data_IF_946889457284
#
_entry.id   IF_946889457284
#
_cell.length_a   1.000
_cell.length_b   1.000
_cell.length_c   1.000
_cell.angle_alpha   90.00
_cell.angle_beta   90.00
_cell.angle_gamma   90.00
#
_symmetry.space_group_name_H-M   'P 1'
#
loop_
_entity.id
_entity.type
_entity.pdbx_description
1 polymer ?
#
# COMPACT_ATOMS: atom_id res chain seq x y z
N UNK A 1 17.64 3.16 9.02
CA UNK A 1 16.79 3.81 9.18
C UNK A 1 15.19 3.05 9.82
N UNK A 2 14.60 3.90 10.21
CA UNK A 2 13.50 3.42 10.18
C UNK A 2 12.28 3.97 9.10
N UNK A 3 11.61 2.91 8.33
CA UNK A 3 11.09 3.33 6.88
C UNK A 3 8.80 4.01 7.59
N UNK A 4 8.82 5.00 7.19
CA UNK A 4 7.02 5.10 7.57
C UNK A 4 6.02 4.68 7.35
N UNK A 5 5.12 3.93 7.72
CA UNK A 5 4.20 3.29 6.85
C UNK A 5 2.97 4.72 6.75
N UNK A 6 2.89 4.50 5.53
CA UNK A 6 2.20 5.27 4.45
C UNK A 6 0.90 4.87 4.59
N UNK A 7 0.74 3.34 3.76
CA UNK A 7 -0.38 2.99 3.75
C UNK A 7 -0.48 1.83 4.09
N UNK A 8 -2.11 0.88 3.89
CA UNK A 8 -1.90 -0.90 3.99
C UNK A 8 -3.13 -0.80 2.45
N UNK A 9 -2.99 -1.72 1.67
CA UNK A 9 -3.69 -2.22 0.39
C UNK A 9 -4.45 -3.42 0.99
N UNK A 10 -5.39 -3.67 1.00
CA UNK A 10 -6.17 -4.83 1.00
C UNK A 10 -7.32 -5.19 0.07
N UNK A 11 -7.30 -6.67 -0.59
CA UNK A 11 -7.80 -6.53 -2.03
C UNK A 11 -9.48 -6.92 -1.51
N UNK A 12 -10.11 -6.48 -1.33
CA UNK A 12 -12.02 -6.65 -1.82
C UNK A 12 -11.89 -8.08 -2.54
N UNK A 13 -12.95 -8.81 -2.58
CA UNK A 13 -13.17 -9.80 -3.47
C UNK A 13 -13.55 -9.86 -4.69
N UNK A 14 -13.34 -8.61 -5.30
CA UNK A 14 -13.59 -8.17 -6.73
C UNK A 14 -11.74 -8.16 -7.35
N UNK A 15 -11.22 -8.08 -6.33
CA UNK A 15 -9.93 -7.83 -6.73
C UNK A 15 -9.28 -6.20 -6.87
N UNK A 16 -10.23 -5.41 -6.19
CA UNK A 16 -10.08 -4.00 -6.38
C UNK A 16 -9.11 -3.84 -5.08
N UNK A 17 -8.16 -2.75 -4.77
CA UNK A 17 -7.06 -2.65 -3.07
C UNK A 17 -8.16 -1.20 -2.81
N UNK A 18 -8.12 -1.86 -1.45
CA UNK A 18 -9.00 -0.96 -0.36
C UNK A 18 -7.73 -0.49 -0.09
N UNK A 19 -7.54 0.91 0.45
CA UNK A 19 -6.58 1.43 1.09
C UNK A 19 -7.12 2.05 2.62
N UNK A 20 -5.77 1.76 3.55
CA UNK A 20 -6.16 2.25 4.51
C UNK A 20 -4.60 3.21 5.21
N UNK A 21 -5.28 4.58 5.42
CA UNK A 21 -3.62 5.31 5.34
C UNK A 21 -3.56 5.88 6.50
N UNK A 22 -2.32 6.46 6.96
CA UNK A 22 -1.87 6.91 8.06
C UNK A 22 -2.41 8.18 8.31
N UNK A 23 -2.55 8.13 9.82
CA UNK A 23 -3.44 9.77 9.74
C UNK A 23 -2.50 10.87 9.27
N UNK A 24 -1.30 10.94 8.65
CA UNK A 24 -0.57 12.05 8.19
C UNK A 24 -0.65 12.32 6.64
N UNK A 25 -1.34 11.17 6.21
CA UNK A 25 -1.21 10.98 4.67
C UNK A 25 -2.50 11.74 4.47
N UNK A 26 -2.44 12.87 3.46
CA UNK A 26 -3.97 12.97 2.74
C UNK A 26 -4.65 12.24 1.85
N UNK A 27 -5.78 12.49 1.51
CA UNK A 27 -6.54 11.87 0.37
C UNK A 27 -5.82 12.06 -1.27
N UNK A 28 -5.23 13.37 -1.40
CA UNK A 28 -4.49 13.80 -2.66
C UNK A 28 -3.51 13.31 -2.52
N UNK A 29 -2.34 13.16 -1.51
CA UNK A 29 -1.35 12.18 -1.39
C UNK A 29 -1.51 10.78 -2.31
N UNK A 30 -2.89 10.25 -1.27
CA UNK A 30 -2.79 8.52 -1.81
C UNK A 30 -3.15 8.65 -3.17
N UNK A 31 -4.18 9.66 -3.77
CA UNK A 31 -4.29 9.82 -5.13
C UNK A 31 -2.98 9.86 -6.54
N UNK A 32 -2.56 10.46 -5.33
CA UNK A 32 -0.58 10.96 -6.21
C UNK A 32 -0.44 9.27 -6.26
N UNK A 33 -0.09 8.42 -5.65
CA UNK A 33 0.60 7.07 -5.19
C UNK A 33 -0.50 5.97 -5.76
N UNK A 34 -1.50 6.25 -5.71
CA UNK A 34 -2.44 5.54 -6.34
C UNK A 34 -2.57 5.18 -8.22
N UNK A 35 -2.02 6.24 -8.78
CA UNK A 35 -1.48 6.87 -10.08
C UNK A 35 -0.32 6.78 -10.27
N UNK A 36 0.30 6.74 -9.88
CA UNK A 36 1.87 6.42 -9.95
C UNK A 36 2.39 4.90 -10.08
N UNK A 37 2.67 4.81 -11.67
CA UNK A 37 3.55 3.05 -11.72
C UNK A 37 4.25 3.06 -9.96
N UNK A 38 4.51 1.60 -9.74
CA UNK A 38 4.80 1.14 -9.08
C UNK A 38 6.13 1.26 -8.99
N UNK A 39 7.12 1.12 -10.36
CA UNK A 39 8.27 1.25 -10.07
C UNK A 39 9.26 2.57 -9.87
N UNK A 40 8.14 3.91 -10.45
CA UNK A 40 8.33 4.95 -10.35
C UNK A 40 8.48 5.30 -8.92
N UNK A 41 7.54 4.80 -8.20
CA UNK A 41 7.50 5.08 -6.63
C UNK A 41 8.85 3.94 -5.68
N UNK A 42 9.21 2.80 -6.53
CA UNK A 42 10.36 2.20 -5.87
C UNK A 42 11.82 2.64 -6.17
N UNK A 43 11.47 3.50 -7.07
CA UNK A 43 12.70 4.80 -7.76
C UNK A 43 12.75 5.62 -7.26
N UNK A 44 12.10 6.64 -6.30
CA UNK A 44 11.99 7.61 -5.10
C UNK A 44 12.08 7.16 -4.22
N UNK A 45 12.13 5.82 -3.48
CA UNK A 45 12.26 5.34 -1.96
C UNK A 45 11.13 4.54 -1.69
N UNK A 46 9.88 4.25 -2.04
CA UNK A 46 8.64 3.45 -1.64
C UNK A 46 9.17 2.38 -1.25
N UNK A 47 8.92 1.26 -0.66
CA UNK A 47 8.71 -0.19 -0.47
C UNK A 47 7.12 -0.42 -0.21
N UNK A 48 7.11 -1.70 -0.75
CA UNK A 48 5.78 -1.87 -1.22
C UNK A 48 6.11 -3.89 -0.16
N UNK A 49 5.07 -4.09 0.86
CA UNK A 49 5.46 -5.28 1.01
C UNK A 49 4.39 -5.83 1.19
N UNK A 50 4.26 -7.02 0.93
CA UNK A 50 3.68 -7.75 0.57
C UNK A 50 2.71 -8.62 1.81
N UNK A 51 1.38 -8.79 2.00
CA UNK A 51 0.95 -8.70 3.39
C UNK A 51 0.26 -10.47 2.97
N UNK A 52 0.41 -11.36 2.99
CA UNK A 52 -0.32 -12.62 3.27
C UNK A 52 -0.87 -13.10 4.38
N UNK A 53 -1.90 -13.63 4.62
CA UNK A 53 -2.25 -14.53 5.72
C UNK A 53 -2.20 -15.93 5.68
N UNK A 54 -1.83 -16.58 6.34
CA UNK A 54 -1.60 -18.60 5.97
C UNK A 54 -2.88 -18.90 6.30
N UNK A 55 -3.76 -18.20 7.10
CA UNK A 55 -4.63 -19.13 7.77
C UNK A 55 -6.09 -18.40 6.92
N UNK A 56 -6.14 -17.54 6.42
CA UNK A 56 -6.70 -16.71 5.36
C UNK A 56 -5.84 -16.32 3.96
N UNK A 57 -6.33 -17.38 3.31
CA UNK A 57 -5.17 -17.91 1.73
C UNK A 57 -5.98 -16.43 1.24
N UNK A 58 -7.45 -16.39 1.07
CA UNK A 58 -7.95 -15.44 0.38
C UNK A 58 -7.55 -13.46 0.63
N UNK A 59 -7.59 -13.69 1.87
CA UNK A 59 -7.03 -12.38 2.08
C UNK A 59 -5.51 -12.29 1.83
N UNK A 60 -5.53 -10.97 0.96
CA UNK A 60 -4.19 -11.11 -0.05
C UNK A 60 -4.13 -9.09 0.61
N UNK A 61 -2.82 -8.33 0.39
CA UNK A 61 -2.66 -7.42 0.50
C UNK A 61 -0.95 -6.94 0.04
N UNK A 62 -0.84 -5.54 0.44
CA UNK A 62 0.69 -4.85 0.61
C UNK A 62 0.58 -3.99 1.69
N UNK A 63 1.53 -3.58 2.14
CA UNK A 63 1.83 -2.32 2.82
C UNK A 63 2.99 -1.23 2.52
N UNK A 64 2.30 -0.02 2.39
CA UNK A 64 3.46 1.04 1.67
C UNK A 64 4.08 1.66 2.74
N UNK A 65 5.60 1.30 2.65
CA UNK A 65 6.44 2.11 3.60
C UNK A 65 7.31 3.37 2.57
N UNK A 66 7.56 4.31 2.97
CA UNK A 66 8.88 5.80 2.73
C UNK A 66 9.99 5.78 3.84
#
# INVERSE_FOLDING_TARGET
MARTLIATALYSSKGKPVYCTSKKVTDDQLSIIRKTPREELEEIGFTFINLNSYDFPNIRGYAIFF
#
